data_IF_193977389451
#
_entry.id   IF_193977389451
#
_cell.length_a   1.000
_cell.length_b   1.000
_cell.length_c   1.000
_cell.angle_alpha   90.00
_cell.angle_beta   90.00
_cell.angle_gamma   90.00
#
_symmetry.space_group_name_H-M   'P 1'
#
loop_
_entity.id
_entity.type
_entity.pdbx_description
1 polymer ?
#
# COMPACT_ATOMS: atom_id res chain seq x y z
N UNK A 1 19.63 7.44 -31.36
CA UNK A 1 19.20 8.01 -30.19
C UNK A 1 18.01 7.40 -29.40
N UNK A 2 18.54 6.42 -28.26
CA UNK A 2 17.09 6.13 -27.56
C UNK A 2 15.89 7.23 -27.16
N UNK A 3 14.98 7.53 -27.69
CA UNK A 3 13.82 8.00 -27.07
C UNK A 3 14.17 7.93 -25.37
N UNK A 4 14.42 8.00 -24.30
CA UNK A 4 14.34 7.98 -22.68
C UNK A 4 13.19 8.06 -22.59
N UNK A 5 12.72 6.50 -22.31
CA UNK A 5 11.31 6.31 -22.13
C UNK A 5 10.61 6.97 -21.37
N UNK A 6 9.56 7.87 -21.11
CA UNK A 6 9.21 8.80 -20.53
C UNK A 6 8.42 7.91 -19.00
N UNK A 7 8.50 8.02 -18.01
CA UNK A 7 7.89 7.16 -16.96
C UNK A 7 7.33 8.34 -15.99
N UNK A 8 6.12 8.38 -15.98
CA UNK A 8 5.03 9.35 -15.04
C UNK A 8 5.18 8.68 -13.81
N UNK A 9 5.51 10.00 -12.94
CA UNK A 9 5.24 9.39 -11.51
C UNK A 9 4.56 10.36 -10.31
N UNK A 10 3.42 9.60 -9.98
CA UNK A 10 2.62 10.52 -9.30
C UNK A 10 2.50 9.99 -7.53
N UNK A 11 1.91 10.97 -6.76
CA UNK A 11 1.99 10.31 -5.66
C UNK A 11 0.67 9.83 -5.29
N UNK A 12 0.27 9.09 -4.49
CA UNK A 12 -1.18 8.19 -3.84
C UNK A 12 -1.96 9.73 -3.75
N UNK A 13 -2.96 8.95 -5.05
CA UNK A 13 -4.54 9.75 -5.10
C UNK A 13 -4.29 11.02 -6.18
N UNK A 14 -3.47 11.16 -6.39
CA UNK A 14 -3.42 11.80 -7.95
C UNK A 14 -3.65 11.90 -8.88
N UNK A 15 -3.55 10.14 -9.49
CA UNK A 15 -4.00 10.01 -10.38
C UNK A 15 -5.69 8.96 -10.01
N UNK A 16 -6.18 8.50 -10.43
CA UNK A 16 -7.32 7.72 -10.75
C UNK A 16 -6.87 6.43 -11.49
N UNK A 17 -7.94 5.24 -10.91
CA UNK A 17 -7.76 4.17 -11.77
C UNK A 17 -7.95 4.53 -13.49
N UNK A 18 -9.21 5.19 -13.95
CA UNK A 18 -9.24 5.81 -15.44
C UNK A 18 -7.75 6.48 -15.24
N UNK A 19 -7.59 7.14 -15.20
CA UNK A 19 -5.73 7.85 -15.55
C UNK A 19 -4.98 6.53 -15.64
N UNK A 20 -4.93 6.02 -14.64
CA UNK A 20 -3.92 4.93 -14.76
C UNK A 20 -4.36 3.95 -16.41
N UNK A 21 -5.33 3.23 -16.62
CA UNK A 21 -5.58 2.74 -17.40
C UNK A 21 -5.37 3.38 -18.52
N UNK A 22 -5.84 4.71 -19.18
CA UNK A 22 -5.77 5.93 -19.88
C UNK A 22 -4.18 5.34 -20.43
N UNK A 23 -3.27 5.87 -19.68
CA UNK A 23 -1.99 5.66 -19.38
C UNK A 23 -1.28 4.68 -20.19
N UNK A 24 -1.51 3.44 -19.46
CA UNK A 24 -1.29 2.17 -19.82
C UNK A 24 -1.85 2.10 -21.60
N UNK A 25 -2.95 2.04 -21.67
CA UNK A 25 -3.76 2.07 -23.42
C UNK A 25 -2.76 3.18 -24.34
N UNK A 26 -2.45 4.01 -23.50
CA UNK A 26 -1.33 4.92 -24.41
C UNK A 26 -0.18 4.83 -24.76
N UNK A 27 0.65 3.54 -24.17
CA UNK A 27 1.80 2.74 -23.86
C UNK A 27 2.86 3.70 -23.12
N UNK A 28 2.10 4.56 -22.45
CA UNK A 28 2.97 5.39 -21.19
C UNK A 28 3.21 4.78 -19.87
N UNK A 29 3.81 4.67 -19.44
CA UNK A 29 4.98 4.00 -18.30
C UNK A 29 4.67 4.85 -17.37
N UNK A 30 4.22 4.03 -15.86
CA UNK A 30 3.92 5.05 -14.93
C UNK A 30 4.73 4.31 -13.46
N UNK A 31 4.71 5.22 -12.00
CA UNK A 31 4.94 4.71 -10.90
C UNK A 31 4.14 5.87 -10.32
N UNK A 32 3.02 5.37 -9.24
CA UNK A 32 2.23 5.71 -8.04
C UNK A 32 2.45 5.19 -6.98
N UNK A 33 2.30 6.63 -6.18
CA UNK A 33 1.76 6.03 -4.46
C UNK A 33 1.12 4.88 -4.27
N UNK A 34 1.26 3.86 -3.71
CA UNK A 34 0.37 3.39 -3.39
C UNK A 34 -0.81 3.47 -2.15
N UNK A 35 -2.14 3.43 -1.69
CA UNK A 35 -2.80 3.80 -1.05
C UNK A 35 -2.36 2.42 0.27
N UNK A 36 -2.12 2.93 1.74
CA UNK A 36 -1.65 1.72 2.57
C UNK A 36 -3.29 0.65 2.68
N UNK A 37 -4.51 0.94 2.65
CA UNK A 37 -5.42 0.11 2.34
C UNK A 37 -5.36 -1.08 1.18
N UNK A 38 -4.48 -1.05 1.03
CA UNK A 38 -4.13 -1.72 -0.82
C UNK A 38 -3.42 -2.99 0.13
N UNK A 39 -2.72 -2.43 1.04
CA UNK A 39 -1.52 -3.25 1.26
C UNK A 39 -2.28 -4.79 2.10
N UNK A 40 -3.27 -5.10 2.72
CA UNK A 40 -3.92 -6.42 3.09
C UNK A 40 -4.03 -7.22 1.97
N UNK A 41 -3.84 -6.60 1.31
CA UNK A 41 -4.70 -7.64 -0.29
C UNK A 41 -3.40 -7.73 -1.03
N UNK A 42 -2.79 -6.91 -1.39
CA UNK A 42 -1.48 -6.94 -2.06
C UNK A 42 -0.05 -8.00 -1.24
N UNK A 43 -0.19 -8.02 0.13
CA UNK A 43 0.66 -8.34 0.68
C UNK A 43 -0.27 -9.48 1.54
N UNK A 44 -0.86 -10.34 1.16
CA UNK A 44 -1.88 -11.51 1.77
C UNK A 44 -0.71 -12.59 2.11
N UNK A 45 0.27 -12.98 0.92
CA UNK A 45 0.63 -14.03 0.64
C UNK A 45 2.30 -13.62 1.83
N UNK A 46 2.47 -12.72 1.95
CA UNK A 46 3.53 -12.60 2.88
C UNK A 46 3.02 -12.44 4.13
N UNK A 47 1.78 -12.03 4.72
CA UNK A 47 1.33 -12.31 6.12
C UNK A 47 1.00 -13.16 6.17
N UNK A 48 0.63 -14.12 5.40
CA UNK A 48 0.48 -15.85 5.34
C UNK A 48 1.65 -16.68 5.57
N UNK A 49 2.85 -16.33 5.29
CA UNK A 49 4.08 -17.55 5.19
C UNK A 49 4.71 -16.38 6.60
N UNK A 50 5.23 -15.30 6.92
CA UNK A 50 6.33 -14.27 7.23
C UNK A 50 5.32 -13.46 8.55
N UNK A 51 4.14 -13.42 8.33
CA UNK A 51 3.30 -13.01 9.23
C UNK A 51 3.63 -11.40 9.27
N UNK A 52 3.68 -10.30 10.32
CA UNK A 52 3.73 -9.34 10.13
C UNK A 52 5.33 -8.52 10.48
N UNK A 53 6.28 -9.43 10.18
CA UNK A 53 7.65 -9.19 10.18
C UNK A 53 8.39 -8.56 9.24
N UNK A 54 8.64 -7.57 8.66
CA UNK A 54 9.82 -7.12 8.17
C UNK A 54 11.07 -6.61 8.40
N UNK A 55 12.09 -7.11 7.56
CA UNK A 55 13.50 -6.38 7.48
C UNK A 55 13.15 -5.11 7.51
N UNK A 56 14.69 -4.05 8.07
CA UNK A 56 14.62 -2.94 7.27
C UNK A 56 15.12 -2.69 6.29
N UNK A 57 14.31 -1.96 5.35
CA UNK A 57 14.73 -2.30 3.69
C UNK A 57 14.46 -3.36 2.77
N UNK A 58 13.28 -4.14 3.39
CA UNK A 58 12.66 -5.31 2.90
C UNK A 58 12.04 -4.69 1.52
N UNK A 59 11.77 -5.13 0.27
CA UNK A 59 11.15 -4.92 -0.76
C UNK A 59 10.39 -6.55 -1.43
N UNK A 60 8.94 -6.00 -1.07
CA UNK A 60 8.22 -7.04 -1.71
C UNK A 60 7.70 -6.74 -3.12
N UNK A 61 7.78 -7.84 -4.21
CA UNK A 61 7.23 -7.09 -5.72
C UNK A 61 5.94 -8.29 -5.51
N UNK A 62 5.17 -7.68 -6.42
CA UNK A 62 3.39 -8.54 -6.08
C UNK A 62 2.86 -7.83 -7.01
N UNK A 63 1.62 -8.30 -6.98
CA UNK A 63 0.88 -7.99 -7.78
C UNK A 63 -0.86 -7.02 -7.23
N UNK A 64 -0.90 -6.36 -7.71
CA UNK A 64 -2.43 -5.25 -7.28
C UNK A 64 -3.38 -5.10 -8.42
N UNK A 65 -4.84 -5.69 -7.61
CA UNK A 65 -5.44 -5.56 -8.68
C UNK A 65 -6.53 -4.39 -9.49
N UNK A 66 -6.46 -4.17 -10.60
CA UNK A 66 -7.43 -2.81 -11.08
C UNK A 66 -8.58 -2.86 -10.68
N UNK A 67 -9.18 -1.71 -10.63
CA UNK A 67 -10.23 -1.53 -9.51
C UNK A 67 -11.83 -1.90 -10.47
N UNK A 68 -12.07 -2.55 -9.43
CA UNK A 68 -13.63 -3.46 -10.39
C UNK A 68 -13.01 -4.70 -10.41
N UNK A 69 -12.07 -5.31 -10.70
CA UNK A 69 -11.41 -6.49 -11.72
C UNK A 69 -11.16 -7.19 -10.10
N UNK A 70 -12.78 -8.12 -9.44
CA UNK A 70 -12.35 -9.10 -8.19
C UNK A 70 -12.06 -10.21 -9.02
N UNK A 71 -11.74 -10.76 -9.81
CA UNK A 71 -11.46 -12.22 -10.16
C UNK A 71 -9.77 -12.20 -10.24
N UNK A 72 -9.20 -11.28 -9.69
CA UNK A 72 -7.39 -11.55 -9.89
C UNK A 72 -7.15 -11.23 -8.39
N UNK A 73 -7.75 -12.02 -7.51
CA UNK A 73 -7.08 -12.72 -6.55
C UNK A 73 -6.80 -14.09 -6.75
N UNK A 74 -5.96 -14.40 -7.52
CA UNK A 74 -5.73 -16.00 -7.42
C UNK A 74 -4.99 -16.12 -6.29
N UNK A 75 -5.85 -17.00 -5.49
CA UNK A 75 -5.27 -17.45 -4.40
C UNK A 75 -4.05 -18.76 -4.53
N UNK A 76 -4.26 -19.02 -5.91
CA UNK A 76 -2.87 -20.04 -6.13
C UNK A 76 -1.58 -19.30 -6.57
N UNK A 77 -1.63 -17.94 -6.66
CA UNK A 77 -0.11 -16.90 -6.64
C UNK A 77 0.24 -16.80 -4.98
N UNK A 78 -0.37 -17.47 -4.11
CA UNK A 78 0.59 -17.51 -2.63
C UNK A 78 2.28 -17.43 -2.32
N UNK A 79 2.39 -17.81 -3.63
CA UNK A 79 4.06 -18.00 -3.75
C UNK A 79 4.42 -16.77 -4.61
N UNK A 80 4.58 -15.68 -4.30
CA UNK A 80 5.31 -14.64 -4.47
C UNK A 80 4.94 -14.67 -6.30
N UNK A 81 3.49 -14.01 -6.61
CA UNK A 81 3.62 -13.76 -8.30
C UNK A 81 4.34 -12.37 -9.00
N UNK A 82 5.25 -12.87 -9.79
CA UNK A 82 5.73 -11.94 -10.35
C UNK A 82 4.79 -11.31 -11.34
N UNK A 83 4.77 -10.29 -11.48
CA UNK A 83 3.91 -9.19 -12.18
C UNK A 83 3.84 -9.20 -13.48
N UNK A 84 3.26 -9.95 -14.51
CA UNK A 84 3.38 -9.92 -16.13
C UNK A 84 2.02 -9.61 -16.79
N UNK A 85 2.16 -8.78 -18.07
CA UNK A 85 1.56 -7.74 -18.32
C UNK A 85 0.42 -8.91 -19.28
N UNK A 86 0.97 -10.20 -19.49
CA UNK A 86 -0.15 -10.55 -20.31
C UNK A 86 -0.11 -11.55 -19.52
N UNK A 87 -0.08 -12.18 -18.42
CA UNK A 87 -0.24 -13.25 -17.44
C UNK A 87 -1.34 -12.88 -16.52
N UNK A 88 -1.19 -11.25 -16.31
CA UNK A 88 -1.90 -10.57 -14.88
C UNK A 88 -2.49 -9.27 -16.00
N UNK A 89 -3.33 -9.67 -17.04
CA UNK A 89 -3.61 -8.18 -17.72
C UNK A 89 -5.18 -7.46 -16.82
N UNK A 90 -5.61 -7.69 -15.81
CA UNK A 90 -6.48 -7.18 -14.68
C UNK A 90 -5.86 -6.98 -13.63
N UNK A 91 -4.39 -6.53 -13.79
CA UNK A 91 -3.56 -5.99 -12.56
C UNK A 91 -2.71 -5.01 -13.15
N UNK A 92 -2.01 -4.28 -11.71
CA UNK A 92 -0.81 -3.63 -11.96
C UNK A 92 0.32 -4.51 -10.78
N UNK A 93 1.48 -4.33 -11.80
CA UNK A 93 2.57 -4.71 -10.30
C UNK A 93 2.66 -3.75 -9.35
N UNK A 94 2.79 -3.96 -8.05
CA UNK A 94 3.39 -3.86 -6.84
C UNK A 94 4.37 -3.59 -6.32
N UNK A 95 5.25 -2.61 -6.07
CA UNK A 95 6.03 -2.83 -4.72
C UNK A 95 5.96 -2.56 -3.42
N UNK A 96 6.23 -3.08 -2.30
CA UNK A 96 6.07 -2.40 -1.02
C UNK A 96 7.23 -2.52 -0.26
N UNK A 97 7.65 -1.75 0.06
CA UNK A 97 9.12 -1.52 0.86
C UNK A 97 8.30 -1.07 2.22
N UNK A 98 9.55 -1.55 3.22
CA UNK A 98 9.40 -1.30 4.73
C UNK A 98 10.76 -0.61 4.98
N UNK A 99 10.12 0.25 5.80
CA UNK A 99 11.73 1.02 6.48
C UNK A 99 11.25 0.84 8.46
N UNK A 100 12.11 0.81 8.76
CA UNK A 100 11.95 0.75 10.56
C UNK A 100 12.10 2.24 10.81
N UNK A 101 12.65 3.56 10.13
CA UNK A 101 12.52 5.03 10.48
C UNK A 101 11.40 5.12 10.20
N UNK A 102 11.01 4.43 8.78
CA UNK A 102 9.33 5.25 9.08
C UNK A 102 8.15 4.48 9.85
N UNK A 103 8.26 3.40 10.30
CA UNK A 103 7.92 2.23 11.41
C UNK A 103 7.53 3.09 12.71
N UNK A 104 8.62 3.78 13.00
CA UNK A 104 9.06 4.01 14.27
C UNK A 104 8.07 5.93 14.02
N UNK A 105 7.57 6.28 13.20
CA UNK A 105 6.95 7.26 13.10
C UNK A 105 5.11 6.98 12.63
N UNK A 106 5.41 6.14 12.16
CA UNK A 106 3.91 5.57 12.07
C UNK A 106 3.34 5.03 13.37
N UNK A 107 4.45 4.43 14.51
CA UNK A 107 3.98 3.82 15.58
C UNK A 107 3.54 4.85 16.58
N UNK A 108 4.12 5.81 16.54
CA UNK A 108 3.99 7.46 17.47
C UNK A 108 2.66 8.16 16.76
N UNK A 109 2.67 8.05 15.39
CA UNK A 109 1.26 8.55 15.00
C UNK A 109 -0.10 7.52 15.66
N UNK A 110 -0.19 6.39 15.45
CA UNK A 110 -0.62 5.06 16.13
C UNK A 110 -1.10 5.57 17.59
N UNK A 111 0.27 5.16 17.86
CA UNK A 111 -0.04 5.92 19.75
C UNK A 111 -0.90 6.87 20.01
N UNK A 112 -0.68 8.13 19.62
CA UNK A 112 -1.72 9.50 19.68
C UNK A 112 -2.81 8.85 19.28
N UNK A 113 -2.99 8.34 18.41
CA UNK A 113 -4.42 8.42 18.05
C UNK A 113 -5.06 7.39 19.13
N UNK A 114 -4.65 5.98 19.28
CA UNK A 114 -5.09 5.14 20.50
C UNK A 114 -5.36 5.64 22.11
N UNK A 115 -4.25 6.81 21.78
CA UNK A 115 -4.65 7.97 23.28
C UNK A 115 -5.64 8.43 23.44
N UNK A 116 -5.98 9.17 21.62
CA UNK A 116 -7.11 9.77 21.80
C UNK A 116 -8.01 9.22 21.55
N UNK A 117 -8.45 8.22 21.09
CA UNK A 117 -9.21 7.30 21.22
C UNK A 117 -10.31 6.79 22.68
N UNK A 118 -8.88 6.16 23.58
CA UNK A 118 -9.01 6.07 24.75
C UNK A 118 -10.02 7.29 25.80
N UNK A 119 -9.22 8.70 25.58
CA UNK A 119 -9.11 10.12 26.21
C UNK A 119 -11.18 10.57 25.85
N UNK A 120 -11.83 9.89 24.71
CA UNK A 120 -12.94 9.81 24.03
C UNK A 120 -13.81 9.00 25.01
N UNK A 121 -13.56 7.95 25.21
CA UNK A 121 -13.92 6.28 25.77
C UNK A 121 -14.81 7.00 27.19
N UNK A 122 -13.24 7.44 27.98
CA UNK A 122 -12.91 7.92 28.97
C UNK A 122 -14.16 9.07 29.19
N UNK A 123 -14.69 9.75 28.44
CA UNK A 123 -15.87 11.03 28.72
C UNK A 123 -14.40 12.31 28.48
N UNK A 124 -13.44 12.36 28.65
CA UNK A 124 -12.68 13.41 28.41
C UNK A 124 -12.29 14.30 26.82
N UNK A 125 -12.53 13.60 26.24
CA UNK A 125 -12.83 14.66 24.72
C UNK A 125 -13.81 14.40 24.04
N UNK A 126 -14.64 15.19 23.57
CA UNK A 126 -15.56 15.15 22.02
C UNK A 126 -14.95 13.98 21.26
N UNK A 127 -15.87 13.24 20.80
CA UNK A 127 -15.44 12.22 20.09
C UNK A 127 -15.62 12.37 18.31
N UNK A 128 -15.88 14.21 17.80
CA UNK A 128 -15.33 14.00 16.29
C UNK A 128 -14.60 13.86 15.92
N UNK A 129 -14.36 13.36 14.72
CA UNK A 129 -13.02 12.54 14.01
C UNK A 129 -12.26 11.95 14.38
N UNK A 130 -12.34 11.18 15.46
CA UNK A 130 -11.70 9.97 16.45
C UNK A 130 -11.72 8.91 15.81
N UNK A 131 -10.37 8.38 15.46
CA UNK A 131 -10.07 7.12 14.95
C UNK A 131 -9.72 6.10 16.03
N UNK A 132 -10.65 4.72 15.86
CA UNK A 132 -10.51 3.81 16.48
C UNK A 132 -11.45 3.44 17.88
N UNK A 133 -12.46 4.71 17.43
CA UNK A 133 -13.65 4.79 18.13
C UNK A 133 -14.39 3.96 17.17
N UNK A 134 -15.31 3.23 17.98
CA UNK A 134 -16.50 2.10 17.66
C UNK A 134 -17.67 2.11 19.00
N UNK A 135 -18.60 2.11 18.47
CA UNK A 135 -20.24 1.61 19.01
C UNK A 135 -20.05 0.48 19.54
N UNK A 136 -20.78 -0.08 20.77
CA UNK A 136 -21.01 -1.63 20.53
C UNK A 136 -21.78 -1.48 21.82
N UNK A 137 -23.15 -1.72 21.72
CA UNK A 137 -24.45 -1.55 22.32
C UNK A 137 -24.46 -0.74 23.03
N UNK A 138 -24.32 0.75 22.16
CA UNK A 138 -24.64 1.54 23.10
C UNK A 138 -23.23 2.12 23.63
N UNK A 139 -22.24 2.07 23.44
CA UNK A 139 -21.18 2.34 24.40
C UNK A 139 -20.12 2.46 23.81
N UNK A 140 -19.41 2.99 23.55
CA UNK A 140 -18.09 4.00 23.07
C UNK A 140 -17.17 2.79 22.97
N UNK A 141 -16.47 2.34 22.43
CA UNK A 141 -15.39 1.08 22.64
C UNK A 141 -13.99 1.24 21.78
N UNK A 142 -12.98 0.74 21.92
CA UNK A 142 -11.57 0.73 21.43
C UNK A 142 -12.34 -0.05 20.44
N UNK A 143 -12.02 0.50 18.90
CA UNK A 143 -11.57 -0.89 17.79
C UNK A 143 -10.82 -1.31 17.96
N UNK A 144 -9.92 -2.06 18.94
CA UNK A 144 -8.94 -2.96 18.82
C UNK A 144 -8.63 -3.63 17.56
N UNK A 145 -9.48 -4.36 16.68
CA UNK A 145 -9.11 -4.54 15.28
C UNK A 145 -8.66 -3.75 14.52
N UNK A 146 -8.81 -2.67 14.44
CA UNK A 146 -8.72 -1.69 13.11
C UNK A 146 -7.57 -1.33 13.51
N UNK A 147 -7.02 -1.10 14.96
CA UNK A 147 -5.94 -0.38 15.69
C UNK A 147 -4.92 -1.68 15.28
N UNK A 148 -4.95 -3.17 15.22
CA UNK A 148 -3.88 -4.54 15.45
C UNK A 148 -3.98 -4.14 13.92
N UNK A 149 -4.40 -3.83 13.00
CA UNK A 149 -4.40 -4.17 11.60
C UNK A 149 -3.54 -2.48 10.99
N UNK A 150 -3.68 -1.61 11.26
CA UNK A 150 -2.98 -0.62 11.25
C UNK A 150 -1.23 -0.72 12.08
N UNK A 151 -1.16 -1.13 13.34
CA UNK A 151 0.05 -1.49 13.28
C UNK A 151 0.50 -2.62 12.53
N UNK A 152 0.28 -3.63 12.07
CA UNK A 152 0.43 -4.62 11.59
C UNK A 152 1.65 -4.10 9.79
N UNK A 153 0.74 -2.71 9.38
CA UNK A 153 1.36 -1.86 8.20
C UNK A 153 2.44 -0.90 8.52
N UNK A 154 2.50 -0.76 10.03
CA UNK A 154 3.47 0.60 9.96
C UNK A 154 4.48 0.51 8.78
N UNK A 155 5.84 1.57 8.35
CA UNK A 155 6.99 1.26 7.79
C UNK A 155 7.01 0.81 6.62
N UNK A 156 5.40 0.59 6.13
CA UNK A 156 5.65 0.04 4.47
C UNK A 156 4.60 1.49 3.66
N UNK A 157 4.94 1.17 2.53
CA UNK A 157 4.95 2.33 1.41
C UNK A 157 5.22 1.35 0.20
N UNK A 158 3.64 1.61 -0.39
CA UNK A 158 3.86 1.02 -1.56
C UNK A 158 3.49 1.94 -2.58
N UNK A 159 4.27 1.43 -4.32
CA UNK A 159 3.96 2.15 -5.14
C UNK A 159 3.56 0.51 -6.54
N UNK A 160 2.41 1.41 -7.60
CA UNK A 160 2.15 0.59 -8.39
C UNK A 160 2.17 0.85 -9.51
N UNK A 161 2.89 0.23 -10.38
CA UNK A 161 3.71 0.48 -11.69
C UNK A 161 3.03 -0.16 -13.09
N UNK A 162 2.86 0.03 -14.09
CA UNK A 162 2.87 -0.96 -15.41
C UNK A 162 4.17 -1.30 -15.71
N UNK A 163 5.24 -1.53 -15.25
CA UNK A 163 6.96 -1.31 -15.76
C UNK A 163 7.15 -3.01 -15.10
N UNK A 164 7.39 -3.73 -16.30
CA UNK A 164 7.39 -5.04 -15.72
C UNK A 164 9.01 -5.44 -15.15
N UNK A 165 9.26 -6.31 -14.16
CA UNK A 165 10.06 -6.76 -13.19
C UNK A 165 11.54 -6.40 -14.12
N UNK A 166 11.49 -7.02 -15.63
CA UNK A 166 12.76 -7.27 -16.39
C UNK A 166 13.05 -6.05 -16.78
N UNK A 167 12.43 -4.77 -17.06
CA UNK A 167 12.79 -4.02 -17.39
C UNK A 167 13.40 -2.65 -15.74
N UNK A 168 12.81 -3.22 -14.91
CA UNK A 168 12.99 -2.26 -13.46
C UNK A 168 12.85 -3.19 -12.72
N UNK A 169 13.91 -3.61 -12.03
CA UNK A 169 13.58 -3.82 -10.69
C UNK A 169 13.11 -3.40 -9.29
N UNK A 170 12.34 -3.79 -8.30
CA UNK A 170 11.76 -3.40 -7.54
C UNK A 170 12.10 -1.65 -6.73
N UNK A 171 13.94 -1.92 -6.31
CA UNK A 171 14.76 -1.07 -6.13
C UNK A 171 14.62 0.74 -6.92
N UNK A 172 14.84 -0.13 -8.19
CA UNK A 172 14.72 1.10 -9.06
C UNK A 172 13.27 1.50 -9.39
N UNK A 173 12.28 0.70 -9.19
CA UNK A 173 10.91 1.44 -9.07
C UNK A 173 11.23 2.66 -7.41
N UNK A 174 11.05 1.99 -6.66
CA UNK A 174 11.51 2.83 -5.25
C UNK A 174 12.33 3.72 -5.14
N UNK A 175 13.42 4.00 -6.28
CA UNK A 175 14.75 4.97 -5.79
C UNK A 175 14.01 5.97 -7.06
N UNK A 176 13.06 5.75 -8.73
CA UNK A 176 12.65 6.51 -9.42
C UNK A 176 11.63 7.41 -8.75
N UNK A 177 10.98 6.85 -7.80
CA UNK A 177 9.69 7.16 -7.62
C UNK A 177 10.37 8.59 -6.00
N UNK A 178 11.12 8.13 -5.25
CA UNK A 178 11.68 9.34 -4.74
C UNK A 178 12.72 10.47 -5.44
N UNK A 179 13.39 10.10 -6.12
CA UNK A 179 14.06 11.33 -7.15
C UNK A 179 12.75 12.29 -7.47
N UNK A 180 11.73 12.12 -8.14
CA UNK A 180 10.89 13.32 -7.68
C UNK A 180 10.63 14.46 -6.92
N UNK A 181 11.13 14.17 -5.62
CA UNK A 181 10.66 15.03 -4.64
C UNK A 181 12.48 15.54 -4.07
N UNK A 182 13.55 15.60 -4.68
CA UNK A 182 14.83 16.37 -4.68
C UNK A 182 14.76 17.08 -5.76
#
# INVERSE_FOLDING_TARGET
>A
HGIEELVIVADAGMLSAANLKSLDEAHLRFIVGARQVRAPGDLEAHFHWSGDAFADGQLVDTITPRRGSRSERDKSLRAEPVWDPVTHPGSWRAVWAHSKKRAARDNRTLDAQANRARAVIAGQRRPKGTRFVTTHKGDQVLDEASLARARSLVGLKGYVTNIPSRLMDAAEVVSSYHELWH
#
